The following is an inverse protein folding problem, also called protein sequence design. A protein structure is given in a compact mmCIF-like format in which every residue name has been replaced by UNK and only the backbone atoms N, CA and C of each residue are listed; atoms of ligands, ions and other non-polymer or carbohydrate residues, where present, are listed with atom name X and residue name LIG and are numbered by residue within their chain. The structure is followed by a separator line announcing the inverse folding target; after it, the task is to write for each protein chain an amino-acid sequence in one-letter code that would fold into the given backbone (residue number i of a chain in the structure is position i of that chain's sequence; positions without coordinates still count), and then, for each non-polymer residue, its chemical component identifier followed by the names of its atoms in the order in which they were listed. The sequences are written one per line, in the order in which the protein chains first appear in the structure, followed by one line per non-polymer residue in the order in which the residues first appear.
data_IF_903723595774
#
_entry.id   IF_903723595774
#
_cell.length_a   1.000
_cell.length_b   1.000
_cell.length_c   1.000
_cell.angle_alpha   90.00
_cell.angle_beta   90.00
_cell.angle_gamma   90.00
#
_symmetry.space_group_name_H-M   'P 1'
#
loop_
_entity.id
_entity.type
_entity.pdbx_description
1 polymer ?
#
# COMPACT_ATOMS: atom_id res chain seq x y z
N UNK A 1 8.58 6.94 14.38
CA UNK A 1 7.19 7.81 13.61
C UNK A 1 7.02 6.42 12.11
N UNK A 2 7.89 6.42 11.62
CA UNK A 2 8.07 5.51 10.37
C UNK A 2 7.71 3.63 10.73
N UNK A 3 8.37 3.35 11.49
CA UNK A 3 7.33 1.89 12.00
C UNK A 3 6.35 2.12 12.32
N UNK A 4 5.59 3.10 13.32
CA UNK A 4 4.16 2.46 13.54
C UNK A 4 3.24 2.92 12.45
N UNK A 5 3.48 4.00 11.40
CA UNK A 5 2.86 3.80 10.34
C UNK A 5 2.93 2.96 8.92
N UNK A 6 4.60 2.13 9.22
CA UNK A 6 4.58 0.95 8.15
C UNK A 6 3.36 -0.11 9.09
N UNK A 7 3.58 -0.44 10.73
CA UNK A 7 2.34 -1.38 11.10
C UNK A 7 1.36 -1.30 10.69
N UNK A 8 0.63 0.16 10.75
CA UNK A 8 -0.84 0.47 10.04
C UNK A 8 -1.58 0.15 9.19
N UNK A 9 -0.18 0.62 7.90
CA UNK A 9 -0.27 -0.04 6.63
C UNK A 9 -0.58 -1.57 6.51
N UNK A 10 -0.09 -1.93 7.08
CA UNK A 10 0.01 -3.39 7.49
C UNK A 10 -0.82 -4.37 7.59
N UNK A 11 -1.63 -3.26 8.96
CA UNK A 11 -2.42 -4.01 9.60
C UNK A 11 -3.96 -3.83 8.93
N UNK A 12 -3.72 -2.39 7.99
CA UNK A 12 -4.82 -1.51 7.07
C UNK A 12 -5.30 -2.93 5.96
N UNK A 13 -4.31 -3.21 5.48
CA UNK A 13 -3.89 -4.28 4.20
C UNK A 13 -4.67 -5.60 4.84
N UNK A 14 -4.19 -5.89 5.84
CA UNK A 14 -4.82 -7.06 6.40
C UNK A 14 -6.50 -7.26 6.35
N UNK A 15 -6.78 -6.41 7.33
CA UNK A 15 -8.34 -5.86 7.60
C UNK A 15 -9.12 -5.91 6.08
N UNK A 16 -8.72 -5.68 5.33
CA UNK A 16 -9.28 -5.53 3.64
C UNK A 16 -8.98 -6.71 2.98
N UNK A 17 -8.24 -7.61 3.51
CA UNK A 17 -7.73 -8.76 3.11
C UNK A 17 -8.37 -9.76 3.59
N UNK A 18 -9.11 -9.35 4.78
CA UNK A 18 -10.43 -10.50 5.62
C UNK A 18 -11.47 -9.76 5.77
N UNK A 19 -11.58 -8.85 5.06
CA UNK A 19 -12.89 -7.81 5.38
C UNK A 19 -13.64 -7.93 3.58
N UNK A 20 -12.73 -8.14 2.67
CA UNK A 20 -13.45 -8.47 1.42
C UNK A 20 -13.39 -9.35 0.90
N UNK A 21 -14.57 -9.71 0.34
CA UNK A 21 -14.72 -11.32 -0.32
C UNK A 21 -14.12 -11.20 -1.78
N UNK A 22 -12.75 -11.28 -1.83
CA UNK A 22 -12.15 -11.29 -3.22
C UNK A 22 -12.62 -12.67 -4.34
N UNK A 23 -13.89 -12.53 -4.82
CA UNK A 23 -14.30 -13.84 -5.94
C UNK A 23 -13.63 -13.09 -7.15
N UNK A 24 -12.84 -14.22 -7.56
CA UNK A 24 -12.33 -14.08 -9.06
C UNK A 24 -13.17 -13.81 -10.19
N UNK A 25 -14.86 -14.10 -10.18
CA UNK A 25 -15.59 -14.46 -10.83
C UNK A 25 -16.30 -12.67 -10.84
N UNK A 26 -15.71 -11.72 -9.61
CA UNK A 26 -16.62 -10.42 -9.62
C UNK A 26 -15.41 -9.75 -10.14
N UNK A 27 -14.46 -10.05 -10.38
CA UNK A 27 -13.25 -8.86 -11.12
C UNK A 27 -13.82 -8.59 -12.44
N UNK A 28 -13.96 -7.49 -12.68
CA UNK A 28 -13.96 -6.51 -13.55
C UNK A 28 -12.94 -6.08 -14.46
N UNK A 29 -12.81 -6.69 -15.19
CA UNK A 29 -11.39 -6.68 -16.08
C UNK A 29 -11.80 -5.50 -17.12
N UNK A 30 -12.66 -5.12 -17.16
CA UNK A 30 -12.72 -3.34 -18.12
C UNK A 30 -13.31 -2.29 -16.86
N UNK A 31 -12.88 -2.37 -15.69
CA UNK A 31 -13.07 -1.52 -14.81
C UNK A 31 -11.62 -0.48 -15.13
N UNK A 32 -11.82 0.56 -15.40
CA UNK A 32 -10.79 1.56 -15.54
C UNK A 32 -10.75 2.11 -14.38
N UNK A 33 -9.46 2.78 -14.22
CA UNK A 33 -9.26 3.86 -12.92
C UNK A 33 -10.33 4.79 -12.76
N UNK A 34 -10.80 5.73 -13.91
CA UNK A 34 -11.61 6.85 -13.89
C UNK A 34 -13.28 6.23 -12.78
N UNK A 35 -13.56 4.99 -13.07
CA UNK A 35 -14.39 4.50 -12.36
C UNK A 35 -14.81 4.07 -10.55
N UNK A 36 -13.45 3.33 -10.30
CA UNK A 36 -13.27 3.21 -9.09
C UNK A 36 -12.73 4.50 -8.18
N UNK A 37 -14.08 5.07 -7.83
CA UNK A 37 -14.08 6.23 -7.31
C UNK A 37 -13.60 6.23 -5.62
N UNK A 38 -14.19 4.42 -5.21
CA UNK A 38 -13.42 4.13 -3.67
C UNK A 38 -12.31 3.54 -3.78
N UNK A 39 -11.71 3.48 -5.06
CA UNK A 39 -10.11 2.81 -4.81
C UNK A 39 -8.63 3.43 -4.12
N UNK A 40 -8.88 3.97 -2.89
CA UNK A 40 -7.87 4.12 -2.18
C UNK A 40 -7.52 3.38 -1.58
N UNK A 41 -6.53 2.73 -1.94
CA UNK A 41 -5.41 1.61 -1.68
C UNK A 41 -4.96 1.57 -0.04
N UNK A 42 -4.18 1.06 0.37
CA UNK A 42 -3.80 0.64 1.96
C UNK A 42 -2.82 1.93 1.67
N UNK A 43 -1.87 2.25 0.70
CA UNK A 43 -1.09 3.15 0.41
C UNK A 43 -1.29 4.89 0.40
N UNK A 44 -1.95 5.11 0.39
CA UNK A 44 -3.45 6.12 -0.15
C UNK A 44 -3.82 6.49 1.47
N UNK A 45 -4.36 5.26 2.11
CA UNK A 45 -4.95 6.16 3.90
C UNK A 45 -3.23 6.32 4.56
N UNK A 46 -2.16 5.36 4.39
CA UNK A 46 -1.20 5.78 5.07
C UNK A 46 -0.55 6.86 4.76
N UNK A 47 -0.33 7.31 3.80
CA UNK A 47 -0.11 8.47 3.58
C UNK A 47 -0.73 10.28 3.76
N UNK A 48 -1.76 9.87 3.77
CA UNK A 48 -3.12 10.78 4.46
C UNK A 48 -2.81 10.78 6.26
N UNK A 49 -2.41 9.67 6.60
CA UNK A 49 -2.00 9.35 7.92
C UNK A 49 -0.85 10.09 8.49
N UNK A 50 0.64 9.56 7.49
CA UNK A 50 1.47 10.31 7.65
C UNK A 50 1.53 12.02 7.43
N UNK A 51 0.35 12.68 6.94
CA UNK A 51 0.49 14.29 6.35
C UNK A 51 -0.74 14.33 7.54
N UNK A 52 -0.74 14.35 8.22
CA UNK A 52 -1.93 14.50 9.55
C UNK A 52 -3.66 14.59 8.81
N UNK A 53 -3.47 13.85 7.88
CA UNK A 53 -5.16 14.42 7.18
C UNK A 53 -5.32 14.38 5.75
N UNK A 54 -6.59 14.07 5.25
CA UNK A 54 -6.95 14.15 3.93
C UNK A 54 -6.51 14.74 3.09
N UNK A 55 -5.86 14.60 2.19
CA UNK A 55 -5.66 15.27 0.52
C UNK A 55 -6.68 16.82 0.61
N UNK A 56 -7.76 16.24 1.01
CA UNK A 56 -8.75 17.52 0.81
C UNK A 56 -8.64 18.19 2.04
N UNK A 57 -8.18 17.88 3.15
CA UNK A 57 -7.72 18.76 3.94
C UNK A 57 -6.92 20.12 4.59
N UNK A 58 -6.14 20.37 3.05
CA UNK A 58 -5.12 21.06 3.13
C UNK A 58 -5.88 22.79 3.16
N UNK A 59 -6.73 22.92 2.84
CA UNK A 59 -7.73 24.38 3.14
C UNK A 59 -7.90 24.37 4.37
N UNK A 60 -8.26 23.49 5.00
CA UNK A 60 -8.33 23.65 6.83
C UNK A 60 -7.02 23.63 7.64
N UNK A 61 -5.95 23.38 6.42
CA UNK A 61 -4.49 23.68 7.69
C UNK A 61 -4.57 22.19 7.95
N UNK A 62 -5.27 21.35 7.98
CA UNK A 62 -4.85 19.58 8.70
C UNK A 62 -4.09 18.84 8.25
N UNK A 63 -4.05 18.72 6.98
CA UNK A 63 -3.32 18.52 6.35
C UNK A 63 -1.98 18.61 5.45
N UNK A 64 -0.79 17.85 5.80
CA UNK A 64 0.38 18.56 5.10
C UNK A 64 1.03 18.30 4.00
N UNK A 65 0.97 18.72 2.67
CA UNK A 65 1.22 18.62 1.50
C UNK A 65 2.83 18.19 1.31
N UNK A 66 3.57 18.62 1.93
CA UNK A 66 5.07 18.55 1.96
C UNK A 66 5.24 17.01 2.75
N UNK A 67 4.91 16.63 3.43
CA UNK A 67 4.84 15.51 4.41
C UNK A 67 4.26 14.24 3.08
N UNK A 68 2.83 14.61 2.41
CA UNK A 68 2.55 13.32 1.73
C UNK A 68 3.70 13.00 0.35
N UNK A 69 4.46 14.22 -0.61
CA UNK A 69 5.18 14.16 -1.15
C UNK A 69 6.68 13.46 -0.89
N UNK A 70 7.06 13.73 0.66
CA UNK A 70 8.05 12.99 1.07
C UNK A 70 7.40 11.20 1.28
N UNK A 71 6.68 10.74 2.00
CA UNK A 71 5.61 9.78 2.18
C UNK A 71 5.75 8.91 0.56
N UNK A 72 5.32 9.67 -0.44
CA UNK A 72 5.18 9.28 -1.99
C UNK A 72 6.26 9.23 -2.62
N UNK A 73 7.24 10.66 -1.77
CA UNK A 73 9.21 9.44 -2.67
C UNK A 73 9.83 8.32 -2.04
N UNK A 74 9.50 8.42 -0.80
CA UNK A 74 9.94 7.46 0.08
C UNK A 74 9.36 5.77 -0.62
N UNK A 75 7.86 6.21 -0.48
CA UNK A 75 7.18 5.07 -1.07
C UNK A 75 7.84 4.42 -2.67
N UNK A 76 8.22 5.48 -3.34
CA UNK A 76 8.04 4.73 -4.99
C UNK A 76 9.83 4.46 -4.56
N UNK A 77 10.73 5.10 -4.11
CA UNK A 77 11.99 5.00 -4.39
C UNK A 77 12.99 4.18 -3.33
N UNK A 78 12.10 3.60 -2.50
CA UNK A 78 12.57 2.90 -1.21
C UNK A 78 11.57 1.50 -0.82
N UNK A 79 10.29 1.72 -0.48
CA UNK A 79 9.59 0.77 -0.19
C UNK A 79 8.98 -0.35 -1.07
N UNK A 80 8.76 0.45 -2.03
CA UNK A 80 8.30 -0.63 -3.22
C UNK A 80 9.16 -1.41 -3.85
N UNK A 81 10.96 -0.85 -4.28
CA UNK A 81 11.59 -1.72 -4.60
C UNK A 81 12.41 -2.66 -3.80
N UNK A 82 12.37 -2.53 -2.33
CA UNK A 82 12.87 -3.17 -0.73
C UNK A 82 12.04 -4.65 -0.68
N UNK A 83 10.22 -3.92 -1.21
CA UNK A 83 9.51 -5.25 -1.35
C UNK A 83 9.91 -6.64 -2.46
N UNK A 84 10.23 -5.94 -3.19
CA UNK A 84 10.30 -6.83 -4.81
C UNK A 84 11.74 -7.21 -4.43
N UNK A 85 12.34 -6.99 -3.86
CA UNK A 85 13.94 -7.47 -3.91
C UNK A 85 13.17 -9.04 -2.34
N UNK A 86 12.76 -8.21 -1.59
CA UNK A 86 12.31 -9.45 -0.41
C UNK A 86 11.65 -10.41 -1.21
N UNK A 87 10.48 -10.05 -2.40
CA UNK A 87 10.01 -11.37 -2.64
C UNK A 87 10.75 -12.23 -3.46
N UNK A 88 11.90 -11.53 -4.34
CA UNK A 88 13.12 -12.46 -5.26
C UNK A 88 13.82 -13.18 -4.16
N UNK A 89 14.20 -12.93 -2.90
CA UNK A 89 14.69 -13.67 -2.25
C UNK A 89 14.29 -14.87 -1.41
N UNK A 90 12.90 -14.61 -1.16
CA UNK A 90 12.14 -15.40 -1.19
C UNK A 90 11.65 -17.00 -1.97
N UNK A 91 11.27 -16.07 -3.27
CA UNK A 91 11.05 -17.14 -4.36
C UNK A 91 12.64 -18.46 -4.25
N UNK A 92 13.77 -17.23 -4.20
CA UNK A 92 15.07 -18.39 -4.53
C UNK A 92 14.50 -19.61 -3.30
N UNK A 93 14.56 -19.03 -1.89
CA UNK A 93 14.58 -19.43 -0.88
C UNK A 93 13.81 -21.04 -1.24
N UNK A 94 13.10 -20.20 -1.64
CA UNK A 94 11.40 -22.01 -1.63
C UNK A 94 12.06 -22.62 -3.41
N UNK A 95 12.70 -22.19 -4.01
CA UNK A 95 12.93 -23.05 -5.41
C UNK A 95 14.37 -24.01 -4.78
N UNK A 96 15.09 -23.69 -4.18
CA UNK A 96 16.13 -24.37 -3.22
C UNK A 96 16.10 -25.21 -1.96
N UNK A 97 15.09 -24.97 -1.30
CA UNK A 97 14.34 -25.75 -0.77
C UNK A 97 13.74 -27.18 -1.39
N UNK A 98 12.92 -27.01 -2.34
CA UNK A 98 12.26 -27.68 -3.31
C UNK A 98 13.71 -29.09 -4.40
N UNK A 99 14.58 -28.20 -4.56
CA UNK A 99 15.41 -28.24 -5.37
C UNK A 99 16.40 -29.96 -4.49
N UNK A 100 16.39 -29.23 -3.06
CA UNK A 100 17.28 -30.23 -2.01
C UNK A 100 16.36 -31.75 -1.20
N UNK A 101 14.93 -31.86 -2.04
CA UNK A 101 14.21 -32.73 -1.41
C UNK A 101 14.15 -34.14 -2.17
#
# INVERSE_FOLDING_TARGET
MTFTVGCAAVAALDTTIFDENFDPDEIDLNLTDNRDIEGNDAAFFAACAYANGTVWENISGKSDSAKRLEFWSWWLNVAVPNAWEAMEEDEKIDILLSEAS
#
